data_IF_578478715159
#
_entry.id   IF_578478715159
#
_cell.length_a   1.000
_cell.length_b   1.000
_cell.length_c   1.000
_cell.angle_alpha   90.00
_cell.angle_beta   90.00
_cell.angle_gamma   90.00
#
_symmetry.space_group_name_H-M   'P 1'
#
loop_
_entity.id
_entity.type
_entity.pdbx_description
1 polymer ?
#
# COMPACT_ATOMS: atom_id res chain seq x y z
N UNK A 1 -24.44 -24.79 2.22
CA UNK A 1 -24.59 -23.49 2.41
C UNK A 1 -25.38 -22.46 3.83
N UNK A 2 -23.85 -22.13 4.58
CA UNK A 2 -24.81 -21.26 5.70
C UNK A 2 -25.61 -20.21 5.07
N UNK A 3 -27.13 -20.34 5.46
CA UNK A 3 -27.91 -19.45 5.20
C UNK A 3 -28.22 -17.42 6.27
N UNK A 4 -26.66 -18.10 6.71
CA UNK A 4 -26.57 -16.43 7.23
C UNK A 4 -26.20 -15.57 6.70
N UNK A 5 -25.60 -15.76 5.28
CA UNK A 5 -24.65 -14.57 4.15
C UNK A 5 -26.07 -14.06 3.23
N UNK A 6 -27.60 -14.99 3.10
CA UNK A 6 -28.91 -14.54 2.84
C UNK A 6 -29.57 -13.45 3.75
N UNK A 7 -29.07 -13.36 4.95
CA UNK A 7 -29.71 -12.41 5.83
C UNK A 7 -29.04 -10.93 5.53
N UNK A 8 -27.98 -10.67 4.91
CA UNK A 8 -27.26 -9.46 4.93
C UNK A 8 -27.81 -9.09 3.34
N UNK A 9 -27.47 -7.28 2.98
CA UNK A 9 -27.81 -7.23 1.84
C UNK A 9 -26.24 -6.71 1.58
N UNK A 10 -24.85 -6.50 2.25
CA UNK A 10 -24.00 -6.47 1.86
C UNK A 10 -22.63 -6.70 3.12
N UNK A 11 -21.58 -6.76 2.76
CA UNK A 11 -20.42 -6.62 4.20
C UNK A 11 -19.71 -5.41 3.80
N UNK A 12 -19.52 -4.80 4.71
CA UNK A 12 -18.42 -3.98 5.44
C UNK A 12 -16.78 -4.93 5.61
N UNK A 13 -16.13 -5.32 4.31
CA UNK A 13 -15.10 -5.80 4.95
C UNK A 13 -13.84 -5.18 4.70
N UNK A 14 -13.59 -5.49 6.97
CA UNK A 14 -12.69 -4.75 7.43
C UNK A 14 -11.19 -5.60 7.29
N UNK A 15 -10.67 -6.15 7.03
CA UNK A 15 -10.16 -7.80 7.12
C UNK A 15 -9.36 -7.91 6.05
N UNK A 16 -7.88 -8.45 5.84
CA UNK A 16 -7.45 -9.45 5.00
C UNK A 16 -7.30 -10.78 4.55
N UNK A 17 -8.29 -11.53 5.13
CA UNK A 17 -8.36 -12.53 5.08
C UNK A 17 -9.05 -12.74 3.69
N UNK A 18 -7.91 -13.54 2.85
CA UNK A 18 -8.61 -13.72 1.42
C UNK A 18 -9.64 -14.86 1.01
N UNK A 19 -8.90 -16.14 1.99
CA UNK A 19 -10.53 -17.14 2.16
C UNK A 19 -11.55 -16.87 2.15
N UNK A 20 -11.62 -15.78 3.56
CA UNK A 20 -13.11 -15.39 4.22
C UNK A 20 -13.29 -14.40 3.08
N UNK A 21 -12.69 -13.44 2.93
CA UNK A 21 -14.02 -12.86 1.31
C UNK A 21 -14.23 -12.89 0.50
N UNK A 22 -13.47 -13.94 -0.33
CA UNK A 22 -13.72 -14.90 -1.57
C UNK A 22 -15.15 -15.68 -1.06
N UNK A 23 -14.99 -16.61 0.39
CA UNK A 23 -15.78 -17.03 0.53
C UNK A 23 -17.19 -16.30 0.94
N UNK A 24 -17.38 -15.79 1.13
CA UNK A 24 -18.79 -14.72 1.27
C UNK A 24 -18.57 -13.96 0.14
N UNK A 25 -18.10 -13.38 -1.16
CA UNK A 25 -18.37 -13.24 -2.67
C UNK A 25 -19.23 -14.14 -2.98
N UNK A 26 -18.80 -15.86 -2.83
CA UNK A 26 -18.82 -17.16 -3.46
C UNK A 26 -20.83 -16.79 -3.08
N UNK A 27 -20.87 -16.61 -1.87
CA UNK A 27 -22.62 -16.50 -1.56
C UNK A 27 -23.63 -15.52 -2.13
N UNK A 28 -23.04 -14.97 -2.71
CA UNK A 28 -23.55 -13.90 -3.60
C UNK A 28 -23.67 -12.29 -2.74
N UNK A 29 -23.29 -12.49 -1.69
CA UNK A 29 -22.79 -11.04 -1.05
C UNK A 29 -22.00 -10.22 -1.07
N UNK A 30 -22.50 -8.99 -1.82
CA UNK A 30 -21.31 -7.59 -1.95
C UNK A 30 -20.10 -7.27 -0.88
N UNK A 31 -19.29 -7.25 -1.00
CA UNK A 31 -18.61 -6.87 0.12
C UNK A 31 -17.44 -4.75 -0.79
N UNK A 32 -17.60 -4.35 0.25
CA UNK A 32 -17.07 -3.31 0.54
C UNK A 32 -15.55 -3.12 1.24
N UNK A 33 -14.38 -3.21 0.87
CA UNK A 33 -13.99 -3.65 -0.83
C UNK A 33 -14.30 -5.05 -1.26
N UNK A 34 -13.99 -5.41 -2.36
CA UNK A 34 -13.85 -6.29 -3.19
C UNK A 34 -13.11 -7.65 -2.43
N UNK A 35 -13.26 -8.87 -2.57
CA UNK A 35 -11.94 -10.29 -1.86
C UNK A 35 -10.82 -9.87 -2.85
N UNK A 36 -10.87 -9.49 -4.59
CA UNK A 36 -9.54 -9.28 -5.21
C UNK A 36 -9.10 -8.31 -5.41
N UNK A 37 -9.62 -7.21 -5.25
CA UNK A 37 -9.44 -5.76 -4.49
C UNK A 37 -8.35 -5.51 -2.91
N UNK A 38 -9.01 -6.54 -2.10
CA UNK A 38 -8.23 -6.68 -1.15
C UNK A 38 -7.50 -7.50 -1.13
N UNK A 39 -7.08 -8.65 -1.76
CA UNK A 39 -5.91 -9.07 -1.86
C UNK A 39 -4.82 -8.76 -3.02
N UNK A 40 -5.23 -7.84 -4.00
CA UNK A 40 -3.98 -7.20 -4.60
C UNK A 40 -3.18 -6.59 -4.20
N UNK A 41 -4.38 -5.59 -3.06
CA UNK A 41 -3.63 -4.55 -2.03
C UNK A 41 -2.86 -5.07 -1.26
N UNK A 42 -2.78 -6.19 -0.37
CA UNK A 42 -2.45 -6.88 0.39
C UNK A 42 -0.85 -7.17 0.22
N UNK A 43 -0.74 -7.62 -1.07
CA UNK A 43 0.94 -7.87 -1.75
C UNK A 43 1.25 -7.09 -2.56
N UNK A 44 2.20 -6.54 -1.98
CA UNK A 44 2.75 -4.84 -2.47
C UNK A 44 3.21 -5.17 -3.81
N UNK A 45 3.80 -6.47 -4.57
CA UNK A 45 4.29 -6.78 -5.85
C UNK A 45 2.59 -6.32 -6.94
N UNK A 46 2.33 -7.27 -6.27
CA UNK A 46 0.82 -7.36 -7.06
C UNK A 46 0.43 -5.69 -7.58
N UNK A 47 0.30 -5.23 -6.78
CA UNK A 47 -0.26 -4.23 -6.11
C UNK A 47 0.57 -3.32 -7.30
N UNK A 48 2.19 -3.12 -7.19
CA UNK A 48 2.71 -2.58 -8.18
C UNK A 48 2.87 -3.19 -9.42
N UNK A 49 2.79 -4.32 -9.70
CA UNK A 49 2.21 -4.94 -11.02
C UNK A 49 0.71 -4.25 -11.46
N UNK A 50 -0.20 -4.06 -10.63
CA UNK A 50 -1.47 -3.54 -11.50
C UNK A 50 -1.22 -2.32 -11.60
N UNK A 51 -0.38 -1.12 -10.45
CA UNK A 51 -0.06 -0.25 -10.97
C UNK A 51 0.36 0.60 -11.78
N UNK A 52 1.39 -0.38 -12.63
CA UNK A 52 2.22 -0.22 -13.89
C UNK A 52 2.05 0.62 -14.79
N UNK A 53 2.24 1.81 -15.16
CA UNK A 53 2.06 2.07 -16.71
C UNK A 53 0.48 3.54 -16.30
N UNK A 54 -0.10 3.21 -15.01
CA UNK A 54 -1.16 3.78 -14.88
C UNK A 54 -1.26 5.26 -13.80
N UNK A 55 0.00 4.82 -12.79
CA UNK A 55 0.46 6.10 -12.15
C UNK A 55 2.60 6.21 -11.46
N UNK A 56 2.54 7.36 -10.92
CA UNK A 56 3.75 7.38 -10.87
C UNK A 56 4.31 6.73 -9.72
N UNK A 57 5.35 5.72 -9.84
CA UNK A 57 5.60 4.68 -8.96
C UNK A 57 7.41 5.01 -8.75
N UNK A 58 7.98 4.66 -7.59
CA UNK A 58 9.53 4.71 -7.49
C UNK A 58 9.80 3.46 -8.24
N UNK A 59 11.01 3.48 -9.00
CA UNK A 59 11.49 2.23 -9.64
C UNK A 59 11.76 1.12 -8.68
N UNK A 60 10.90 -0.46 -9.16
CA UNK A 60 10.60 -1.85 -8.61
C UNK A 60 11.28 -2.61 -9.22
N UNK A 61 12.33 -3.78 -8.69
CA UNK A 61 12.29 -4.32 -9.20
C UNK A 61 12.23 -6.19 -7.97
N UNK A 62 11.03 -6.97 -8.64
CA UNK A 62 10.59 -8.05 -7.95
C UNK A 62 11.90 -9.19 -7.55
N UNK A 63 11.94 -9.45 -6.55
CA UNK A 63 12.58 -10.10 -6.42
C UNK A 63 12.47 -12.09 -6.65
N UNK A 64 13.71 -12.67 -7.28
CA UNK A 64 13.11 -14.13 -7.71
C UNK A 64 12.81 -14.65 -6.49
N UNK A 65 11.65 -16.10 -7.17
CA UNK A 65 10.96 -16.72 -6.08
C UNK A 65 12.54 -17.91 -5.75
N UNK A 66 12.92 -18.23 -4.52
CA UNK A 66 13.75 -19.15 -4.69
C UNK A 66 13.25 -20.15 -3.67
N UNK A 67 12.95 -21.53 -4.35
CA UNK A 67 12.44 -22.92 -3.91
C UNK A 67 13.66 -23.69 -3.07
N UNK A 68 14.83 -23.66 -3.34
CA UNK A 68 15.75 -24.17 -2.44
C UNK A 68 16.10 -23.60 -1.50
N UNK A 69 16.65 -24.48 -0.36
CA UNK A 69 17.96 -23.41 1.25
C UNK A 69 19.11 -23.44 1.02
N UNK A 70 19.30 -22.41 1.03
CA UNK A 70 20.81 -22.13 0.70
C UNK A 70 21.21 -21.80 -0.62
N UNK A 71 20.56 -21.62 -1.40
CA UNK A 71 20.91 -21.28 -2.48
C UNK A 71 22.07 -19.94 -2.65
N UNK A 72 22.67 -19.79 -3.41
CA UNK A 72 23.44 -18.58 -3.45
C UNK A 72 22.82 -17.42 -3.82
N UNK A 73 22.44 -16.09 -3.57
CA UNK A 73 22.13 -14.92 -4.06
C UNK A 73 22.94 -14.97 -5.24
N UNK A 74 21.99 -14.57 -6.60
CA UNK A 74 22.73 -13.89 -7.87
C UNK A 74 23.20 -13.05 -7.46
N UNK A 75 24.76 -13.02 -8.05
CA UNK A 75 25.52 -11.71 -8.25
C UNK A 75 24.73 -10.78 -9.16
N UNK A 76 24.50 -11.57 -10.47
CA UNK A 76 24.29 -10.72 -11.56
C UNK A 76 22.99 -9.83 -11.26
N UNK A 77 21.89 -10.81 -10.52
CA UNK A 77 20.56 -9.93 -10.03
C UNK A 77 20.50 -8.69 -9.50
N UNK A 78 21.75 -9.08 -7.97
CA UNK A 78 22.22 -7.69 -7.38
C UNK A 78 23.07 -6.41 -8.26
N UNK A 79 23.69 -7.02 -8.87
CA UNK A 79 24.10 -6.02 -9.47
C UNK A 79 23.38 -4.98 -10.38
N UNK A 80 22.17 -5.92 -11.38
CA UNK A 80 21.80 -5.02 -12.25
C UNK A 80 20.25 -4.58 -11.07
N UNK A 81 20.31 -4.51 -10.01
CA UNK A 81 19.17 -4.41 -9.02
C UNK A 81 19.62 -2.99 -8.72
N UNK A 82 21.26 -2.63 -8.35
CA UNK A 82 21.90 -1.78 -7.82
C UNK A 82 22.35 -0.85 -8.86
N UNK A 83 22.24 -1.14 -9.95
CA UNK A 83 22.55 -0.34 -11.46
C UNK A 83 21.42 0.31 -11.79
N UNK A 84 20.08 -0.07 -11.42
CA UNK A 84 18.87 0.67 -11.25
C UNK A 84 18.57 1.40 -10.51
N UNK A 85 18.60 0.74 -9.54
CA UNK A 85 17.90 1.67 -7.73
C UNK A 85 18.54 2.66 -7.07
N UNK A 86 20.04 2.32 -7.57
CA UNK A 86 21.43 3.29 -6.19
C UNK A 86 20.93 3.21 -5.11
N UNK A 87 22.06 3.55 -4.30
CA UNK A 87 21.73 3.50 -2.81
C UNK A 87 21.68 4.73 -2.54
N UNK A 88 20.84 4.37 -1.32
CA UNK A 88 20.16 3.53 -0.59
C UNK A 88 19.04 2.49 -1.17
N UNK A 89 18.75 1.40 -0.95
CA UNK A 89 17.83 0.56 -1.45
C UNK A 89 17.07 0.00 -0.84
N UNK A 90 15.75 0.33 -0.89
CA UNK A 90 14.41 -0.24 0.30
C UNK A 90 14.00 -1.60 -0.10
N UNK A 91 14.39 -2.51 0.86
CA UNK A 91 13.68 -3.76 0.81
C UNK A 91 12.29 -3.97 1.00
N UNK A 92 11.40 -4.38 0.86
CA UNK A 92 9.72 -4.81 1.20
C UNK A 92 9.72 -6.11 1.19
N UNK A 93 9.62 -6.98 2.39
CA UNK A 93 8.85 -8.23 1.70
C UNK A 93 6.94 -7.43 1.46
N UNK A 94 6.92 -8.52 0.69
CA UNK A 94 5.47 -8.44 -0.29
C UNK A 94 4.26 -8.00 0.71
N UNK A 95 4.47 -8.98 1.67
CA UNK A 95 3.51 -9.18 2.59
C UNK A 95 3.73 -8.72 4.10
N UNK A 96 2.65 -7.84 5.00
CA UNK A 96 2.59 -7.43 6.09
C UNK A 96 2.15 -5.73 6.14
N UNK A 97 2.60 -4.94 7.44
CA UNK A 97 1.91 -3.82 7.58
C UNK A 97 2.13 -2.89 8.22
N UNK A 98 1.82 -1.91 8.80
CA UNK A 98 2.96 -0.60 9.84
C UNK A 98 4.34 -1.03 9.73
N UNK A 99 4.98 -0.78 8.27
CA UNK A 99 6.13 -0.93 8.14
C UNK A 99 7.24 -1.43 8.74
N UNK A 100 6.55 -2.74 9.31
CA UNK A 100 7.11 -4.61 9.06
C UNK A 100 7.53 -5.07 7.93
N UNK A 101 8.56 -5.79 7.82
CA UNK A 101 9.15 -6.28 6.82
C UNK A 101 9.79 -5.01 5.68
N UNK A 102 9.72 -3.86 6.15
CA UNK A 102 10.70 -2.62 5.59
C UNK A 102 11.96 -2.34 5.94
N UNK A 103 12.91 -2.42 5.13
CA UNK A 103 14.58 -2.56 5.70
C UNK A 103 14.68 -1.28 4.79
N UNK A 104 16.01 -0.71 4.45
CA UNK A 104 17.08 -0.09 4.22
C UNK A 104 18.43 -0.27 3.83
N UNK A 105 18.85 -0.72 2.99
CA UNK A 105 20.41 -1.23 2.28
C UNK A 105 21.15 0.48 1.98
N UNK A 106 21.95 0.17 2.70
CA UNK A 106 22.99 1.49 2.43
C UNK A 106 24.33 1.32 1.08
N UNK A 107 24.36 0.10 1.54
CA UNK A 107 25.57 -0.88 0.61
C UNK A 107 25.55 -2.21 0.08
N UNK A 108 26.05 -2.19 -0.69
CA UNK A 108 25.93 -3.84 -1.48
C UNK A 108 26.11 -4.92 0.01
N UNK A 109 26.90 -5.14 0.79
CA UNK A 109 26.86 -6.00 2.02
C UNK A 109 25.61 -5.68 2.74
N UNK A 110 25.07 -5.05 2.81
CA UNK A 110 23.54 -5.06 3.53
C UNK A 110 22.60 -5.41 2.55
N UNK A 111 22.57 -5.02 1.46
CA UNK A 111 21.98 -5.99 0.21
C UNK A 111 22.33 -7.05 0.37
N UNK A 112 22.89 -8.06 -0.37
CA UNK A 112 23.46 -8.93 -0.05
C UNK A 112 22.79 -9.67 1.03
N UNK A 113 23.21 -9.14 2.82
CA UNK A 113 23.21 -9.87 4.19
C UNK A 113 21.41 -9.60 3.98
N UNK A 114 20.17 -8.83 3.47
CA UNK A 114 18.90 -9.01 3.26
C UNK A 114 18.37 -9.80 2.02
N UNK A 115 19.18 -9.65 1.11
CA UNK A 115 18.87 -10.50 0.06
C UNK A 115 18.64 -12.09 0.46
N UNK A 116 19.76 -12.80 1.34
CA UNK A 116 19.93 -13.86 1.53
C UNK A 116 18.66 -14.30 2.75
N UNK A 117 19.16 -13.12 3.57
CA UNK A 117 17.77 -13.58 5.13
C UNK A 117 16.34 -13.54 4.54
N UNK A 118 15.99 -12.49 3.07
CA UNK A 118 14.59 -12.62 2.50
C UNK A 118 14.42 -13.72 1.37
N UNK A 119 15.29 -14.32 1.28
CA UNK A 119 15.58 -15.20 -0.11
C UNK A 119 13.94 -16.03 -0.26
N UNK A 120 13.36 -16.78 0.67
CA UNK A 120 12.08 -17.41 0.72
C UNK A 120 10.87 -16.80 0.57
N UNK A 121 10.94 -15.47 1.33
CA UNK A 121 9.96 -14.35 1.69
C UNK A 121 9.43 -13.44 0.66
N UNK A 122 8.65 -13.73 -0.18
CA UNK A 122 8.26 -12.52 -1.51
C UNK A 122 8.54 -11.22 -0.92
N UNK A 123 9.49 -10.96 -1.85
CA UNK A 123 9.83 -9.89 -1.69
C UNK A 123 10.02 -8.16 -2.95
N UNK A 124 10.30 -6.97 -2.49
CA UNK A 124 10.89 -6.33 -3.70
C UNK A 124 12.21 -5.54 -3.17
N UNK A 125 12.36 -5.03 -4.42
CA UNK A 125 13.47 -4.11 -4.17
C UNK A 125 13.34 -2.79 -4.41
N UNK A 126 13.26 -1.32 -4.00
CA UNK A 126 12.72 -0.25 -4.62
C UNK A 126 13.44 0.80 -4.42
N UNK A 127 13.53 1.62 -5.50
CA UNK A 127 14.23 3.17 -4.68
C UNK A 127 13.83 3.85 -4.12
N UNK A 128 15.00 4.55 -3.13
CA UNK A 128 14.70 5.61 -2.16
C UNK A 128 14.26 6.74 -2.61
N UNK A 129 13.40 7.22 -2.44
CA UNK A 129 12.79 8.76 -2.79
C UNK A 129 13.34 9.55 -1.03
N UNK A 130 14.48 10.20 -1.96
CA UNK A 130 15.10 10.76 -0.47
C UNK A 130 14.34 12.22 -0.33
N UNK A 131 13.68 12.76 -0.97
CA UNK A 131 12.75 13.92 -0.67
C UNK A 131 11.88 13.97 0.15
N UNK A 132 11.22 12.64 0.50
CA UNK A 132 10.10 11.81 1.31
C UNK A 132 10.96 10.75 2.77
N UNK A 133 12.33 11.01 2.58
CA UNK A 133 12.73 10.42 4.15
C UNK A 133 11.54 10.75 4.99
N UNK A 134 11.17 9.56 5.83
CA UNK A 134 11.04 9.83 7.01
C UNK A 134 9.00 10.70 6.62
N UNK A 135 8.77 11.16 5.82
CA UNK A 135 7.60 11.61 5.46
C UNK A 135 6.64 10.91 4.19
N UNK A 136 5.40 10.87 4.45
CA UNK A 136 4.38 10.34 3.20
C UNK A 136 3.50 11.55 3.20
N UNK A 137 2.58 11.48 2.39
CA UNK A 137 1.25 11.87 1.85
C UNK A 137 0.05 10.77 2.61
N UNK A 138 -1.01 10.33 3.31
CA UNK A 138 -1.91 9.82 3.30
C UNK A 138 -2.99 10.20 2.68
N UNK A 139 -3.48 9.66 1.72
CA UNK A 139 -4.60 10.03 0.90
C UNK A 139 -5.79 9.30 1.09
N UNK A 140 -6.96 10.03 1.36
CA UNK A 140 -8.38 9.06 1.64
C UNK A 140 -9.02 8.76 0.23
N UNK A 141 -9.51 8.04 -0.17
CA UNK A 141 -10.54 7.66 -1.27
C UNK A 141 -11.92 7.25 -1.30
N UNK A 142 -12.50 7.38 -1.40
CA UNK A 142 -14.28 6.78 -1.31
C UNK A 142 -14.93 6.84 -2.32
N UNK A 143 -15.43 6.14 -3.01
CA UNK A 143 -15.90 5.92 -4.18
C UNK A 143 -15.41 6.37 -5.45
N UNK A 144 -13.82 6.54 -5.56
CA UNK A 144 -13.13 6.79 -6.35
C UNK A 144 -12.85 8.29 -6.76
N UNK A 145 -13.26 8.98 -5.57
CA UNK A 145 -13.08 10.47 -4.89
C UNK A 145 -12.25 10.69 -3.83
N UNK A 146 -10.95 11.28 -3.83
CA UNK A 146 -10.14 11.80 -2.89
C UNK A 146 -10.73 12.83 -1.71
N UNK A 147 -11.00 12.62 -0.64
CA UNK A 147 -11.96 13.53 0.19
C UNK A 147 -10.99 14.39 0.98
N UNK A 148 -9.57 13.84 1.28
CA UNK A 148 -8.76 14.93 2.08
C UNK A 148 -7.15 14.06 1.53
N UNK A 149 -5.98 14.78 1.95
CA UNK A 149 -4.75 14.56 2.72
C UNK A 149 -4.66 14.76 4.24
N UNK A 150 -3.91 13.77 4.90
CA UNK A 150 -2.74 14.02 6.07
C UNK A 150 -1.31 13.49 6.04
N UNK A 151 -0.39 14.63 6.31
CA UNK A 151 1.37 14.39 6.05
C UNK A 151 1.10 13.77 7.51
N UNK A 152 1.87 12.27 7.03
CA UNK A 152 2.51 11.50 8.03
C UNK A 152 4.30 11.91 8.45
N UNK A 153 4.43 12.12 9.54
CA UNK A 153 5.79 12.45 9.98
C UNK A 153 6.29 11.55 10.90
N UNK A 154 7.48 11.04 10.79
CA UNK A 154 8.22 10.04 11.60
C UNK A 154 9.78 11.26 12.18
N UNK A 155 9.77 10.73 13.38
CA UNK A 155 10.78 11.15 13.97
C UNK A 155 12.44 10.11 14.20
N UNK A 156 12.93 10.49 13.35
CA UNK A 156 14.40 9.63 13.54
C UNK A 156 14.44 8.09 12.69
N UNK A 157 13.13 8.00 11.49
CA UNK A 157 13.11 6.58 10.94
C UNK A 157 12.77 7.32 9.36
N UNK A 158 13.59 6.23 8.44
CA UNK A 158 13.28 6.48 7.28
C UNK A 158 11.30 6.15 6.55
N UNK A 159 10.53 5.55 7.68
CA UNK A 159 9.49 5.18 7.34
C UNK A 159 8.34 6.49 8.30
N UNK A 160 7.35 6.65 7.37
CA UNK A 160 6.56 7.48 8.06
C UNK A 160 5.84 7.47 8.57
N UNK A 161 5.48 5.84 9.04
CA UNK A 161 4.47 5.00 10.11
C UNK A 161 3.95 5.61 11.07
N UNK A 162 3.05 6.07 11.71
CA UNK A 162 2.62 6.33 13.13
C UNK A 162 2.96 5.45 14.13
N UNK A 163 2.52 4.72 13.88
CA UNK A 163 3.28 3.24 15.02
C UNK A 163 4.27 3.51 15.26
N UNK A 164 5.17 3.74 14.48
CA UNK A 164 6.49 3.77 14.79
C UNK A 164 6.78 5.78 15.66
N UNK A 165 5.79 5.81 16.26
CA UNK A 165 5.99 7.31 16.75
C UNK A 165 5.22 8.47 15.80
N UNK A 166 5.14 8.32 14.72
CA UNK A 166 5.23 9.27 13.78
C UNK A 166 3.69 9.92 13.84
N UNK A 167 3.80 11.19 13.72
CA UNK A 167 2.59 12.61 13.86
C UNK A 167 2.05 12.98 12.20
N UNK A 168 0.71 12.66 12.58
CA UNK A 168 -0.23 13.20 11.46
C UNK A 168 -0.30 14.77 11.64
N UNK A 169 -0.44 15.66 10.17
CA UNK A 169 -0.81 16.64 10.59
C UNK A 169 -1.69 16.59 9.09
N UNK A 170 -2.77 17.56 9.35
CA UNK A 170 -3.65 18.02 7.83
C UNK A 170 -2.88 18.66 7.08
N UNK A 171 -2.86 18.59 5.50
CA UNK A 171 -2.35 18.61 4.46
C UNK A 171 -3.31 18.92 3.45
N UNK A 172 -2.46 19.93 2.90
CA UNK A 172 -3.52 20.63 1.52
C UNK A 172 -3.32 19.34 0.55
N UNK A 173 -4.53 18.56 -0.22
CA UNK A 173 -4.54 17.91 -1.21
C UNK A 173 -4.39 18.60 -2.58
N UNK A 174 -3.13 18.70 -2.90
CA UNK A 174 -2.97 19.58 -4.64
C UNK A 174 -4.25 18.48 -5.34
N UNK A 175 -3.70 18.93 -6.71
CA UNK A 175 -4.80 18.30 -7.86
C UNK A 175 -4.49 17.27 -8.31
N UNK A 176 -2.63 17.01 -8.27
CA UNK A 176 -1.94 16.26 -8.96
C UNK A 176 -1.73 15.12 -7.94
N UNK A 177 -1.64 15.33 -6.48
CA UNK A 177 -1.86 14.36 -5.42
C UNK A 177 -3.03 13.63 -5.78
N UNK A 178 -4.27 14.40 -6.46
CA UNK A 178 -5.63 13.84 -5.88
C UNK A 178 -5.99 13.00 -7.34
N UNK A 179 -5.41 13.46 -8.53
CA UNK A 179 -5.34 13.10 -9.86
C UNK A 179 -4.80 11.01 -9.41
N UNK A 180 -3.22 11.09 -9.00
CA UNK A 180 -2.48 9.90 -8.85
C UNK A 180 -3.54 8.95 -7.61
N UNK A 181 -3.74 9.84 -6.99
CA UNK A 181 -4.99 8.82 -6.08
C UNK A 181 -5.86 8.37 -6.40
N UNK A 182 -6.71 9.18 -7.45
CA UNK A 182 -7.82 8.88 -7.81
C UNK A 182 -7.83 7.45 -8.83
N UNK A 183 -6.74 7.82 -9.63
CA UNK A 183 -6.68 6.57 -10.71
C UNK A 183 -5.47 5.58 -10.08
N UNK A 184 -5.14 5.66 -9.32
CA UNK A 184 -4.71 3.98 -8.27
C UNK A 184 -5.50 3.46 -7.51
N UNK A 185 -6.86 4.29 -7.00
CA UNK A 185 -7.91 3.10 -6.53
C UNK A 185 -8.93 2.87 -7.33
N UNK A 186 -9.28 3.52 -8.51
CA UNK A 186 -9.95 2.91 -9.62
C UNK A 186 -9.23 1.93 -10.26
N UNK A 187 -7.82 1.93 -10.71
CA UNK A 187 -7.09 0.91 -11.18
C UNK A 187 -7.11 -0.40 -10.41
N UNK A 188 -7.14 -0.02 -9.21
CA UNK A 188 -7.45 -1.39 -8.17
C UNK A 188 -8.73 -1.93 -7.68
N UNK A 189 -9.53 -1.18 -8.44
CA UNK A 189 -11.13 -1.25 -7.94
C UNK A 189 -11.73 -1.46 -5.98
N UNK A 190 -11.48 -0.31 -5.78
CA UNK A 190 -11.21 0.15 -4.58
C UNK A 190 -12.38 0.99 -4.49
N UNK A 191 -13.43 0.53 -3.41
CA UNK A 191 -14.18 1.31 -2.96
C UNK A 191 -14.38 2.46 -1.69
N UNK A 192 -13.34 1.84 -0.86
CA UNK A 192 -12.44 1.95 -0.08
C UNK A 192 -11.13 2.26 -0.20
N UNK A 193 -10.11 3.07 0.10
CA UNK A 193 -8.46 2.90 0.56
C UNK A 193 -8.20 4.29 0.99
N UNK A 194 -6.67 4.19 1.67
CA UNK A 194 -5.73 5.05 1.65
C UNK A 194 -4.50 5.27 0.42
N UNK A 195 -4.31 5.96 -0.06
CA UNK A 195 -3.21 5.71 -0.78
C UNK A 195 -1.75 6.62 -0.13
N UNK A 196 -1.05 6.23 0.06
CA UNK A 196 0.41 6.70 0.34
C UNK A 196 1.53 7.30 -0.42
N UNK A 197 1.60 8.14 -0.87
CA UNK A 197 1.95 9.29 -1.76
C UNK A 197 3.40 9.80 -0.90
N UNK A 198 4.90 9.26 -2.02
CA UNK A 198 5.89 10.03 -2.01
C UNK A 198 5.95 11.50 -2.56
N UNK A 199 6.28 12.47 -1.98
CA UNK A 199 6.71 13.58 -2.80
C UNK A 199 7.84 14.03 -3.43
N UNK A 200 8.35 13.44 -4.82
CA UNK A 200 9.66 13.52 -5.14
C UNK A 200 9.33 15.01 -5.71
N UNK A 201 11.18 15.17 -6.38
CA UNK A 201 11.24 16.24 -7.38
C UNK A 201 10.74 16.04 -8.31
N UNK A 202 9.92 15.19 -8.69
CA UNK A 202 9.20 15.32 -10.30
C UNK A 202 7.69 14.57 -10.09
N UNK A 203 7.14 15.15 -8.59
CA UNK A 203 5.64 14.76 -8.29
C UNK A 203 5.63 13.60 -7.22
N UNK A 204 4.69 13.44 -7.19
CA UNK A 204 3.27 12.56 -6.54
C UNK A 204 3.76 11.30 -7.04
N UNK A 205 4.36 10.09 -5.95
CA UNK A 205 4.03 8.64 -6.49
C UNK A 205 3.76 8.03 -5.55
N UNK A 206 3.12 6.76 -6.05
CA UNK A 206 2.58 5.82 -5.14
C UNK A 206 3.20 5.05 -4.38
N UNK A 207 3.48 5.37 -3.16
CA UNK A 207 4.77 4.09 -2.41
C UNK A 207 4.11 2.52 -2.01
N UNK A 208 2.51 2.49 -1.32
CA UNK A 208 1.37 1.84 -1.18
C UNK A 208 0.09 1.87 -1.07
N UNK A 209 -0.73 1.19 -1.51
CA UNK A 209 -2.35 1.58 -1.23
C UNK A 209 -2.97 0.43 -0.21
N UNK A 210 -4.09 0.63 0.78
CA UNK A 210 -4.37 -0.03 2.05
C UNK A 210 -5.58 0.76 1.76
N UNK A 211 -6.05 -1.21 1.00
CA UNK A 211 -7.86 -1.59 1.02
C UNK A 211 -8.29 -1.28 2.40
N UNK A 212 -7.85 -1.57 3.53
CA UNK A 212 -8.39 -1.10 4.47
C UNK A 212 -7.41 -0.15 5.73
N UNK A 213 -7.43 0.75 5.26
CA UNK A 213 -6.96 1.78 5.92
C UNK A 213 -7.51 2.31 7.29
N UNK A 214 -6.87 2.28 8.26
CA UNK A 214 -6.95 3.22 9.57
C UNK A 214 -7.27 4.65 9.64
N UNK A 215 -8.31 5.25 9.44
CA UNK A 215 -8.66 6.61 9.26
C UNK A 215 -8.83 7.33 10.84
N UNK A 216 -8.80 6.46 11.82
CA UNK A 216 -9.32 7.55 13.55
C UNK A 216 -7.75 8.49 13.60
N UNK A 217 -6.87 8.48 12.80
CA UNK A 217 -5.87 9.35 13.60
C UNK A 217 -6.31 10.92 12.36
N UNK A 218 -6.61 10.23 11.28
CA UNK A 218 -6.79 11.38 9.99
C UNK A 218 -8.36 11.81 10.25
N UNK A 219 -9.19 11.31 10.91
CA UNK A 219 -10.58 12.28 11.40
C UNK A 219 -9.97 13.28 12.34
N UNK A 220 -9.20 12.79 13.44
CA UNK A 220 -8.93 13.59 14.33
C UNK A 220 -7.77 15.28 13.70
N UNK A 221 -6.96 14.91 12.91
CA UNK A 221 -6.11 16.11 12.35
C UNK A 221 -6.72 16.77 11.38
N UNK A 222 -7.84 16.09 10.38
CA UNK A 222 -8.40 16.63 9.64
C UNK A 222 -9.87 17.25 9.62
N UNK A 223 -10.76 16.91 10.72
CA UNK A 223 -12.19 16.96 11.05
C UNK A 223 -12.81 16.50 9.84
N UNK A 224 -12.24 15.65 9.21
CA UNK A 224 -13.54 14.83 8.27
C UNK A 224 -13.75 13.52 8.78
N UNK A 225 -15.37 13.07 8.72
CA UNK A 225 -15.68 12.31 9.50
C UNK A 225 -15.92 11.17 8.27
N UNK A 226 -14.39 10.32 8.11
CA UNK A 226 -14.33 9.35 6.84
C UNK A 226 -15.00 8.18 7.24
N UNK A 227 -15.51 7.47 8.34
CA UNK A 227 -16.96 6.24 8.59
C UNK A 227 -18.27 7.23 8.18
N UNK A 228 -18.24 8.22 8.44
CA UNK A 228 -19.97 8.86 7.69
C UNK A 228 -20.05 8.89 5.88
N UNK A 229 -19.13 9.30 5.86
CA UNK A 229 -18.73 9.48 4.39
C UNK A 229 -18.71 8.13 3.98
N UNK A 230 -17.79 7.35 4.00
CA UNK A 230 -17.99 5.77 3.41
C UNK A 230 -19.40 5.23 3.90
N UNK A 231 -19.90 4.92 5.17
CA UNK A 231 -21.34 4.63 4.95
C UNK A 231 -22.35 5.58 3.75
N UNK A 232 -22.37 6.41 3.61
CA UNK A 232 -23.34 7.36 2.99
C UNK A 232 -23.02 6.74 1.37
N UNK A 233 -21.31 6.49 0.81
CA UNK A 233 -21.31 5.91 -0.26
C UNK A 233 -21.55 4.55 -0.68
N UNK A 234 -21.55 3.59 0.41
CA UNK A 234 -22.22 2.50 0.71
C UNK A 234 -23.78 2.58 -0.06
N UNK A 235 -24.41 3.43 1.26
CA UNK A 235 -26.06 3.26 0.96
C UNK A 235 -26.53 3.63 -0.31
N UNK A 236 -25.49 4.54 -1.29
CA UNK A 236 -25.49 5.47 -2.49
C UNK A 236 -25.36 3.78 -3.02
N UNK A 237 -24.59 3.32 -3.61
CA UNK A 237 -24.37 2.18 -4.48
C UNK A 237 -24.81 0.99 -3.94
N UNK A 238 -25.78 0.42 -3.21
CA UNK A 238 -26.73 0.05 -3.05
C UNK A 238 -27.88 0.27 -3.59
N UNK A 239 -28.00 0.84 -4.04
CA UNK A 239 -29.65 1.61 -5.11
C UNK A 239 -29.64 1.24 -5.75
#
# INVERSE_FOLDING_TARGET
RSDAASAYDFCVYLDKDPYCSHLLEKTGLRLFNSADAVEVCDDKMRTHIALAGIVPMPKTVASPLCYTEHAPVSEQFLSQTEQLLGYPVVVKECYGSLGKGVYLAHERKELVSLAAKLQRVPHLYQQFIAESAGTDLRVIVIGGKAVAAMRRISQGDFRSNAELGGRGEAAQLTPECRQVAECAAQALGLDYCGVDLLLSADGPMVCEVNSNAFFGTFERVTGINVARMYAEYIIDAMK
#
